data_IF_847402687964
#
_entry.id   IF_847402687964
#
_cell.length_a   1.000
_cell.length_b   1.000
_cell.length_c   1.000
_cell.angle_alpha   90.00
_cell.angle_beta   90.00
_cell.angle_gamma   90.00
#
_symmetry.space_group_name_H-M   'P 1'
#
loop_
_entity.id
_entity.type
_entity.pdbx_description
1 polymer ?
#
# COMPACT_ATOMS: atom_id res chain seq x y z
N UNK A 1 28.78 -3.43 1.02
CA UNK A 1 28.24 -2.31 1.13
C UNK A 1 27.73 -1.50 0.30
N UNK A 2 27.70 -2.08 -0.86
CA UNK A 2 27.25 -1.59 -2.00
C UNK A 2 25.17 -1.93 -2.43
N UNK A 3 24.90 -2.95 -1.77
CA UNK A 3 23.63 -3.72 -1.95
C UNK A 3 22.98 -3.08 -0.80
N UNK A 4 23.51 -2.38 0.71
CA UNK A 4 22.78 -1.52 1.75
C UNK A 4 22.85 0.13 0.73
N UNK A 5 23.59 0.31 0.22
CA UNK A 5 23.72 1.74 -0.67
C UNK A 5 21.95 1.37 -1.57
N UNK A 6 22.23 0.25 -2.36
CA UNK A 6 21.04 0.64 -3.34
C UNK A 6 19.90 0.68 -2.45
N UNK A 7 19.70 0.10 -1.85
CA UNK A 7 18.58 0.14 -0.74
C UNK A 7 17.88 1.56 -0.24
N UNK A 8 19.04 2.05 0.03
CA UNK A 8 18.77 3.23 0.72
C UNK A 8 18.40 4.57 -0.55
N UNK A 9 19.04 4.17 -1.81
CA UNK A 9 18.26 4.96 -3.20
C UNK A 9 17.44 4.46 -3.26
N UNK A 10 16.74 3.58 -3.39
CA UNK A 10 15.23 3.05 -4.11
C UNK A 10 14.36 3.72 -3.11
N UNK A 11 14.60 3.38 -1.40
CA UNK A 11 14.02 4.42 -0.97
C UNK A 11 13.95 5.94 -0.70
N UNK A 12 14.97 5.95 -0.80
CA UNK A 12 14.69 7.98 -1.43
C UNK A 12 14.31 8.42 -2.72
N UNK A 13 14.73 7.44 -4.27
CA UNK A 13 13.64 7.76 -5.12
C UNK A 13 12.31 7.57 -4.99
N UNK A 14 11.47 6.42 -4.35
CA UNK A 14 10.25 6.33 -4.00
C UNK A 14 9.86 7.11 -2.99
N UNK A 15 10.17 7.47 -2.06
CA UNK A 15 9.70 8.77 -0.91
C UNK A 15 9.69 9.93 -1.79
N UNK A 16 10.66 10.31 -2.68
CA UNK A 16 10.78 11.61 -3.55
C UNK A 16 9.79 11.46 -4.46
N UNK A 17 9.21 10.49 -5.41
CA UNK A 17 8.24 10.43 -6.08
C UNK A 17 6.70 10.31 -5.32
N UNK A 18 6.64 9.69 -4.52
CA UNK A 18 5.22 9.64 -3.51
C UNK A 18 5.20 11.12 -3.31
N UNK A 19 6.28 11.81 -2.44
CA UNK A 19 6.27 13.57 -2.42
C UNK A 19 5.58 14.48 -3.93
N UNK A 20 6.61 14.23 -5.01
CA UNK A 20 5.84 14.47 -6.40
C UNK A 20 4.78 14.09 -6.55
N UNK A 21 4.23 12.90 -6.67
CA UNK A 21 2.34 12.49 -7.08
C UNK A 21 1.91 13.47 -6.02
N UNK A 22 1.93 13.32 -4.66
CA UNK A 22 1.16 14.28 -3.67
C UNK A 22 1.37 15.69 -3.90
N UNK A 23 2.43 16.54 -4.53
CA UNK A 23 2.48 17.49 -4.84
C UNK A 23 2.01 18.15 -6.14
N UNK A 24 2.19 17.24 -6.81
CA UNK A 24 1.50 17.53 -8.57
C UNK A 24 -0.15 17.45 -8.30
N UNK A 25 -0.77 16.81 -7.83
CA UNK A 25 -1.92 16.69 -7.40
C UNK A 25 -2.81 17.80 -6.80
N UNK A 26 -1.90 18.51 -5.79
CA UNK A 26 -2.14 19.77 -5.65
C UNK A 26 -2.35 21.22 -6.24
N UNK A 27 -1.31 20.78 -7.52
CA UNK A 27 -1.10 21.96 -8.18
C UNK A 27 -2.27 21.54 -9.44
N UNK A 28 -2.67 20.25 -9.75
CA UNK A 28 -2.85 20.08 -10.91
C UNK A 28 -4.66 19.98 -10.75
N UNK A 29 -5.11 19.29 -9.97
CA UNK A 29 -7.00 19.21 -9.52
C UNK A 29 -7.50 20.59 -9.51
N UNK A 30 -6.67 21.63 -8.65
CA UNK A 30 -7.54 23.11 -8.68
C UNK A 30 -7.45 23.20 -10.44
N UNK A 31 -6.91 23.24 -11.14
CA UNK A 31 -7.18 23.30 -12.55
C UNK A 31 -7.76 22.69 -13.23
N UNK A 32 -7.96 21.44 -12.89
CA UNK A 32 -8.64 20.44 -13.94
C UNK A 32 -10.05 20.46 -13.37
N UNK A 33 -9.99 20.21 -12.03
CA UNK A 33 -11.71 20.18 -11.25
C UNK A 33 -11.90 21.34 -10.60
N UNK A 34 -11.74 22.97 -10.77
CA UNK A 34 -11.78 23.60 -9.65
C UNK A 34 -13.23 23.43 -8.79
N UNK A 35 -14.19 23.49 -9.06
CA UNK A 35 -15.75 23.00 -8.90
C UNK A 35 -15.63 22.09 -7.73
N UNK A 36 -14.86 21.29 -8.09
CA UNK A 36 -15.07 19.79 -7.42
C UNK A 36 -14.44 20.42 -6.09
N UNK A 37 -12.55 20.53 -6.12
CA UNK A 37 -11.84 21.33 -5.07
C UNK A 37 -12.59 21.95 -4.16
N UNK A 38 -13.07 22.89 -4.41
CA UNK A 38 -13.54 23.89 -3.83
C UNK A 38 -14.90 23.81 -2.90
N UNK A 39 -15.66 22.48 -3.36
CA UNK A 39 -16.73 22.10 -2.73
C UNK A 39 -16.27 21.45 -1.47
N UNK A 40 -14.96 20.71 -1.43
CA UNK A 40 -14.61 19.82 -0.67
C UNK A 40 -14.47 20.53 0.77
N UNK A 41 -14.70 19.84 2.10
CA UNK A 41 -14.13 20.57 3.55
C UNK A 41 -12.75 19.99 3.35
N UNK A 42 -12.09 21.13 4.44
CA UNK A 42 -10.75 20.83 4.21
C UNK A 42 -10.25 19.10 4.58
N UNK A 43 -10.91 18.51 5.19
CA UNK A 43 -10.36 17.54 5.61
C UNK A 43 -10.59 16.75 4.58
N UNK A 44 -11.73 16.35 3.78
CA UNK A 44 -11.34 15.99 2.42
C UNK A 44 -10.85 16.41 1.56
N UNK A 45 -10.53 17.75 1.04
CA UNK A 45 -9.73 18.44 0.67
C UNK A 45 -7.98 17.57 0.64
N UNK A 46 -7.68 17.35 2.03
CA UNK A 46 -6.59 16.81 2.46
C UNK A 46 -6.35 15.13 2.06
N UNK A 47 -7.63 14.60 2.05
CA UNK A 47 -7.96 13.16 1.77
C UNK A 47 -7.68 12.84 0.13
N UNK A 48 -8.73 13.49 -0.28
CA UNK A 48 -8.65 13.37 -1.83
C UNK A 48 -7.14 13.66 -2.29
N UNK A 49 -6.33 14.42 -1.97
CA UNK A 49 -4.77 13.95 -2.30
C UNK A 49 -4.44 13.16 -2.18
N UNK A 50 -4.66 12.60 -0.82
CA UNK A 50 -3.61 11.19 0.02
C UNK A 50 -4.23 10.33 -1.11
N UNK A 51 -5.86 10.38 -1.24
CA UNK A 51 -5.63 8.97 -2.44
C UNK A 51 -5.22 8.68 -3.36
N UNK A 52 -5.23 10.03 -4.44
CA UNK A 52 -4.22 9.59 -5.35
C UNK A 52 -3.29 8.95 -5.04
N UNK A 53 -2.76 9.73 -3.97
CA UNK A 53 -0.81 8.89 -4.23
C UNK A 53 -0.89 7.53 -3.75
N UNK A 54 -1.96 7.20 -2.73
CA UNK A 54 -2.45 5.59 -2.55
C UNK A 54 -2.53 5.02 -3.21
N UNK A 55 -3.51 5.28 -4.75
CA UNK A 55 -4.31 4.36 -5.86
C UNK A 55 -2.70 4.65 -6.32
N UNK A 56 -2.16 5.04 -6.90
CA UNK A 56 -1.16 4.81 -7.59
C UNK A 56 0.14 3.83 -6.58
N UNK A 57 0.45 4.58 -5.53
CA UNK A 57 1.03 3.45 -4.62
C UNK A 57 0.98 1.89 -4.87
N UNK A 58 -0.53 1.83 -4.27
CA UNK A 58 -1.21 0.58 -4.79
C UNK A 58 -1.21 0.07 -5.71
N UNK A 59 -1.13 0.39 -6.99
CA UNK A 59 -1.20 -0.02 -7.88
C UNK A 59 0.35 -0.89 -8.22
N UNK A 60 1.36 -0.04 -7.81
CA UNK A 60 3.07 -0.16 -8.01
C UNK A 60 3.03 -1.19 -7.02
N UNK A 61 2.69 -1.13 -5.68
CA UNK A 61 3.22 -2.60 -5.02
C UNK A 61 2.23 -3.54 -5.32
N UNK A 62 0.99 -3.51 -5.60
CA UNK A 62 -0.03 -5.12 -6.30
C UNK A 62 1.08 -5.67 -7.15
N UNK A 63 1.68 -4.62 -8.44
CA UNK A 63 2.45 -5.22 -9.57
C UNK A 63 3.32 -6.01 -8.83
N UNK A 64 4.15 -5.48 -8.27
CA UNK A 64 5.59 -5.77 -7.42
C UNK A 64 4.88 -7.10 -6.63
N UNK A 65 3.86 -7.15 -6.23
CA UNK A 65 3.37 -8.53 -5.20
C UNK A 65 2.70 -9.88 -6.16
N UNK A 66 2.25 -9.89 -7.13
CA UNK A 66 2.47 -10.71 -7.74
C UNK A 66 3.82 -10.92 -9.03
N UNK A 67 4.95 -10.13 -8.79
CA UNK A 67 6.09 -10.44 -9.57
C UNK A 67 6.95 -10.90 -8.09
N UNK A 68 6.46 -10.67 -7.15
CA UNK A 68 7.08 -11.56 -5.89
C UNK A 68 6.67 -12.87 -5.40
N UNK A 69 5.05 -13.04 -5.81
CA UNK A 69 4.42 -14.22 -6.02
C UNK A 69 4.85 -15.27 -6.95
N UNK A 70 5.40 -14.30 -7.71
CA UNK A 70 5.83 -15.48 -9.29
C UNK A 70 7.40 -16.10 -9.15
N UNK A 71 7.93 -15.33 -8.39
CA UNK A 71 9.84 -15.62 -7.75
C UNK A 71 9.42 -16.63 -6.75
N UNK A 72 8.35 -17.14 -6.03
CA UNK A 72 8.39 -17.76 -5.03
C UNK A 72 7.94 -19.51 -5.73
N UNK A 73 7.46 -19.14 -7.36
CA UNK A 73 6.61 -20.82 -7.53
C UNK A 73 8.23 -21.50 -7.56
N UNK A 74 7.57 -22.68 -7.44
CA UNK A 74 8.52 -23.98 -6.74
C UNK A 74 9.52 -23.92 -6.05
N UNK A 75 9.28 -22.65 -5.25
CA UNK A 75 10.37 -22.74 -3.76
C UNK A 75 10.05 -23.36 -3.00
N UNK A 76 11.40 -23.49 -1.86
CA UNK A 76 10.52 -24.82 -0.64
C UNK A 76 10.03 -24.05 0.61
N UNK A 77 9.42 -24.05 1.56
CA UNK A 77 8.92 -23.17 2.51
C UNK A 77 10.05 -23.01 3.19
N UNK A 78 11.21 -23.25 3.11
CA UNK A 78 12.31 -22.61 3.89
C UNK A 78 12.64 -21.45 2.99
N UNK A 79 12.75 -21.46 1.73
CA UNK A 79 13.27 -20.04 0.91
C UNK A 79 12.23 -19.12 0.75
N UNK A 80 11.29 -19.49 0.90
CA UNK A 80 9.65 -18.50 1.03
C UNK A 80 9.75 -17.87 2.23
N UNK A 81 9.91 -18.60 3.44
CA UNK A 81 10.27 -17.66 4.73
C UNK A 81 11.71 -17.17 4.82
N UNK A 82 12.77 -17.67 4.55
CA UNK A 82 14.12 -17.44 5.01
C UNK A 82 15.10 -17.10 3.46
N UNK A 83 14.77 -16.81 2.38
CA UNK A 83 15.07 -17.18 0.92
C UNK A 83 15.22 -15.48 0.96
N UNK A 84 16.42 -15.38 -0.04
CA UNK A 84 16.52 -13.83 -0.50
C UNK A 84 15.95 -13.55 -1.78
N UNK A 85 15.39 -12.89 -1.58
CA UNK A 85 14.65 -11.81 -2.93
C UNK A 85 14.95 -10.31 -2.41
N UNK A 86 15.80 -10.27 -3.98
CA UNK A 86 16.12 -8.71 -3.99
C UNK A 86 14.84 -7.85 -5.23
N UNK A 87 13.41 -8.24 -5.26
CA UNK A 87 12.84 -8.41 -6.05
C UNK A 87 11.95 -7.49 -4.67
N UNK A 88 11.45 -8.50 -3.70
CA UNK A 88 10.87 -8.08 -2.41
C UNK A 88 11.63 -7.21 -1.51
N UNK A 89 12.76 -7.07 -1.74
CA UNK A 89 13.32 -5.99 -0.69
C UNK A 89 13.29 -4.21 -1.35
N UNK A 90 13.22 -4.82 -2.83
CA UNK A 90 12.88 -3.39 -3.48
C UNK A 90 11.33 -2.73 -3.67
N UNK A 91 10.53 -3.82 -3.72
CA UNK A 91 9.12 -3.75 -3.62
C UNK A 91 9.16 -3.21 -2.50
N UNK A 92 9.26 -3.53 -1.17
CA UNK A 92 9.28 -3.05 0.10
C UNK A 92 9.63 -2.19 0.74
N UNK A 93 11.14 -1.67 0.13
CA UNK A 93 11.16 -0.41 0.21
C UNK A 93 10.12 0.76 -0.26
N UNK A 94 10.23 0.93 -1.43
CA UNK A 94 8.79 1.19 -1.89
C UNK A 94 7.55 1.56 -1.67
N UNK A 95 7.03 0.33 -0.36
CA UNK A 95 5.63 0.27 0.44
C UNK A 95 6.71 1.11 1.93
N UNK A 96 7.42 0.78 2.50
CA UNK A 96 7.58 1.61 3.64
C UNK A 96 8.22 2.72 3.47
N UNK A 97 8.35 3.73 2.05
CA UNK A 97 8.46 4.70 1.65
C UNK A 97 6.95 5.26 1.45
N UNK A 98 5.79 4.76 1.32
CA UNK A 98 4.96 5.06 1.10
C UNK A 98 4.17 5.66 2.55
N UNK A 99 4.12 4.63 3.16
CA UNK A 99 3.59 4.35 4.51
C UNK A 99 4.78 5.28 5.59
N UNK A 100 5.51 6.02 5.49
CA UNK A 100 6.38 7.25 6.36
C UNK A 100 5.69 8.50 5.86
N UNK A 101 5.25 8.35 4.68
CA UNK A 101 4.86 9.68 3.99
C UNK A 101 3.68 9.57 4.33
N UNK A 102 2.41 8.71 4.24
CA UNK A 102 1.27 8.66 4.34
C UNK A 102 0.97 9.39 6.03
N UNK A 103 1.69 8.29 7.13
CA UNK A 103 1.77 8.31 8.12
C UNK A 103 2.66 10.24 8.69
N UNK A 104 3.74 10.58 8.01
CA UNK A 104 3.82 11.77 7.94
C UNK A 104 2.68 13.16 7.74
N UNK A 105 1.59 12.64 6.48
CA UNK A 105 0.91 13.50 6.20
C UNK A 105 -0.24 13.82 7.52
N UNK A 106 -0.67 12.41 7.84
CA UNK A 106 -1.47 11.82 9.24
C UNK A 106 -1.49 12.85 10.35
N UNK A 107 0.26 12.62 10.75
CA UNK A 107 0.47 13.27 12.14
C UNK A 107 -0.01 14.80 11.82
N UNK A 108 1.05 15.25 10.29
CA UNK A 108 0.98 16.70 10.25
C UNK A 108 -0.68 17.60 10.17
N UNK A 109 -1.32 16.93 9.65
CA UNK A 109 -2.82 17.31 9.22
C UNK A 109 -4.06 16.57 10.68
N UNK A 110 -3.21 15.76 11.77
CA UNK A 110 -4.02 15.53 12.50
C UNK A 110 -5.24 16.06 13.25
N UNK A 111 -4.85 17.89 13.52
CA UNK A 111 -5.78 18.27 14.29
C UNK A 111 -7.23 18.43 13.49
N UNK A 112 -6.99 18.34 12.03
CA UNK A 112 -8.22 18.23 10.85
C UNK A 112 -8.73 16.95 10.99
N UNK A 113 -8.22 16.02 10.48
CA UNK A 113 -8.46 14.47 10.04
C UNK A 113 -8.57 13.42 11.01
N UNK A 114 -8.14 13.51 12.40
CA UNK A 114 -7.86 13.00 13.91
C UNK A 114 -8.39 11.48 13.48
N UNK A 115 -7.13 10.83 12.37
CA UNK A 115 -7.23 9.41 12.24
C UNK A 115 -6.24 8.87 12.87
N UNK A 116 -6.88 8.48 13.95
CA UNK A 116 -6.02 7.49 15.28
C UNK A 116 -6.07 5.90 14.77
N UNK A 117 -6.84 5.43 14.01
CA UNK A 117 -7.09 4.19 13.19
C UNK A 117 -5.84 3.98 12.29
N UNK A 118 -5.82 5.13 11.37
CA UNK A 118 -5.11 4.90 10.30
C UNK A 118 -3.17 5.04 11.06
N UNK A 119 -3.52 6.00 11.55
CA UNK A 119 -2.32 6.21 12.31
C UNK A 119 -1.45 4.63 12.87
N UNK A 120 -2.25 4.09 13.74
CA UNK A 120 -1.79 2.85 14.09
C UNK A 120 -2.01 1.65 12.98
N UNK A 121 -2.60 1.76 12.53
CA UNK A 121 -2.23 0.44 10.91
C UNK A 121 -1.25 1.03 10.61
N UNK A 122 -0.56 2.17 10.39
CA UNK A 122 0.69 2.35 9.78
C UNK A 122 1.84 2.38 10.39
N UNK A 123 1.51 2.31 11.96
CA UNK A 123 2.98 2.24 12.68
C UNK A 123 2.99 0.86 13.01
N UNK A 124 2.28 -0.41 12.69
CA UNK A 124 1.96 -1.73 12.73
C UNK A 124 2.56 -2.43 11.37
N UNK A 125 1.99 -2.00 10.15
CA UNK A 125 2.96 -2.13 8.73
C UNK A 125 3.86 -1.53 8.87
N UNK A 126 4.50 -0.23 9.03
CA UNK A 126 5.85 -0.31 9.32
C UNK A 126 7.00 -1.16 9.86
N UNK A 127 6.80 -1.55 11.01
CA UNK A 127 6.95 -2.25 12.22
C UNK A 127 7.57 -3.62 11.06
N UNK A 128 6.07 -4.29 11.10
CA UNK A 128 6.62 -5.54 10.28
C UNK A 128 7.09 -5.35 9.12
N UNK A 129 6.36 -4.87 8.08
CA UNK A 129 7.64 -4.68 6.76
C UNK A 129 9.01 -4.48 7.34
N UNK A 130 9.44 -3.42 8.28
CA UNK A 130 10.62 -3.21 8.42
C UNK A 130 11.44 -4.52 8.89
N UNK A 131 10.80 -5.28 9.99
CA UNK A 131 11.46 -6.45 10.34
C UNK A 131 11.75 -7.26 9.35
N UNK A 132 10.53 -7.57 8.42
CA UNK A 132 10.92 -8.57 6.77
C UNK A 132 11.70 -8.56 6.31
N UNK A 133 12.19 -7.07 5.96
CA UNK A 133 13.17 -6.52 5.30
C UNK A 133 14.48 -6.26 5.54
N UNK A 134 14.93 -5.89 6.78
CA UNK A 134 15.93 -5.59 7.53
C UNK A 134 16.80 -6.98 7.52
N UNK A 135 16.36 -7.98 7.12
CA UNK A 135 17.09 -9.41 7.59
C UNK A 135 16.95 -10.30 6.32
N UNK A 136 16.14 -9.89 5.13
CA UNK A 136 15.84 -10.81 4.26
C UNK A 136 14.92 -12.08 4.10
N UNK A 137 14.33 -11.84 5.14
CA UNK A 137 13.45 -13.21 5.49
C UNK A 137 11.36 -12.70 5.97
N UNK A 138 11.18 -13.68 5.49
CA UNK A 138 9.70 -13.61 5.34
C UNK A 138 8.96 -12.82 4.02
N UNK A 139 9.77 -13.57 2.95
CA UNK A 139 9.57 -13.01 1.79
C UNK A 139 7.98 -13.19 1.35
N UNK A 140 7.78 -14.77 1.45
CA UNK A 140 6.08 -15.28 1.43
C UNK A 140 5.04 -13.96 1.78
N UNK A 141 5.48 -13.99 3.28
CA UNK A 141 4.92 -13.00 4.29
C UNK A 141 4.23 -11.47 4.11
N UNK A 142 5.55 -10.95 3.43
CA UNK A 142 5.89 -9.83 2.83
C UNK A 142 5.20 -9.95 1.42
N UNK A 143 5.06 -10.70 0.77
CA UNK A 143 4.25 -10.97 -1.17
C UNK A 143 3.04 -11.27 -0.86
N UNK A 144 2.18 -11.57 0.40
CA UNK A 144 0.69 -12.24 0.55
C UNK A 144 -0.16 -11.02 1.41
N UNK A 145 0.87 -10.15 2.12
CA UNK A 145 0.92 -8.61 2.78
C UNK A 145 0.73 -7.45 1.59
N UNK A 146 1.48 -7.22 0.71
CA UNK A 146 1.17 -6.23 -0.04
C UNK A 146 0.26 -6.90 -1.95
N UNK A 147 -0.01 -8.48 -1.58
CA UNK A 147 -1.30 -8.56 -2.59
C UNK A 147 -2.72 -7.88 -2.01
N UNK A 148 -2.55 -7.71 -0.73
CA UNK A 148 -3.76 -6.95 -0.10
C UNK A 148 -3.75 -5.58 -0.91
N UNK A 149 -3.03 -4.80 -1.21
CA UNK A 149 -3.22 -3.76 -1.87
C UNK A 149 -3.72 -3.88 -2.75
N UNK A 150 -4.26 -4.96 -3.81
CA UNK A 150 -4.41 -5.02 -4.64
C UNK A 150 -6.02 -4.79 -4.78
N UNK A 151 -6.91 -4.45 -3.78
CA UNK A 151 -7.98 -3.68 -3.14
C UNK A 151 -8.50 -2.37 -3.13
N UNK A 152 -6.89 -1.93 -2.16
CA UNK A 152 -6.65 -0.81 -2.43
C UNK A 152 -7.06 0.64 -3.53
N UNK A 153 -6.76 0.30 -4.48
CA UNK A 153 -7.26 1.64 -5.93
C UNK A 153 -8.66 1.56 -6.18
N UNK A 154 -9.63 0.24 -5.72
CA UNK A 154 -10.76 0.32 -5.82
C UNK A 154 -11.66 1.50 -5.05
N UNK A 155 -11.31 1.02 -3.59
CA UNK A 155 -11.40 1.75 -2.06
C UNK A 155 -11.04 3.33 -2.17
N UNK A 156 -10.07 3.94 -3.10
CA UNK A 156 -9.52 5.08 -3.20
C UNK A 156 -10.67 5.58 -4.31
N UNK A 157 -10.55 5.13 -5.34
CA UNK A 157 -11.50 5.63 -7.09
C UNK A 157 -12.89 5.51 -6.16
N UNK A 158 -13.59 4.59 -5.33
CA UNK A 158 -15.04 4.71 -5.10
C UNK A 158 -15.20 6.10 -3.63
N UNK A 159 -14.31 5.99 -3.41
CA UNK A 159 -14.24 7.42 -2.50
C UNK A 159 -14.37 8.43 -2.96
N UNK A 160 -13.06 8.29 -4.38
CA UNK A 160 -13.12 9.73 -5.20
C UNK A 160 -14.28 9.84 -5.51
N UNK A 161 -15.11 9.02 -6.02
CA UNK A 161 -16.54 9.01 -7.06
C UNK A 161 -17.67 9.63 -5.73
N UNK A 162 -17.51 9.49 -4.88
CA UNK A 162 -18.42 9.68 -3.76
C UNK A 162 -18.11 11.14 -3.28
N UNK A 163 -17.06 11.28 -3.34
CA UNK A 163 -17.00 12.71 -2.63
C UNK A 163 -17.16 13.91 -3.96
N UNK A 164 -17.06 13.17 -5.00
CA UNK A 164 -17.43 13.94 -6.00
C UNK A 164 -18.91 14.38 -6.94
N UNK A 165 -19.77 13.30 -5.88
CA UNK A 165 -21.00 13.42 -5.91
C UNK A 165 -21.47 12.28 -7.10
N UNK A 166 -20.49 11.14 -7.36
CA UNK A 166 -20.83 10.22 -8.59
C UNK A 166 -21.52 9.43 -7.59
N UNK A 167 -22.24 9.03 -7.16
CA UNK A 167 -22.67 7.53 -6.62
C UNK A 167 -23.59 6.69 -7.35
N UNK A 168 -24.62 7.41 -7.99
CA UNK A 168 -25.04 6.89 -8.82
C UNK A 168 -24.82 6.34 -9.88
N UNK A 169 -23.52 6.70 -10.55
CA UNK A 169 -22.93 6.46 -11.51
C UNK A 169 -22.56 4.87 -12.05
N UNK A 170 -22.41 4.67 -13.00
CA UNK A 170 -22.45 3.30 -13.17
C UNK A 170 -21.19 2.92 -12.83
N UNK A 171 -19.68 3.83 -12.91
CA UNK A 171 -18.31 3.58 -12.82
C UNK A 171 -18.74 3.33 -11.19
N UNK A 172 -18.90 4.30 -10.26
CA UNK A 172 -19.13 3.51 -8.82
C UNK A 172 -20.08 1.82 -8.59
N UNK A 173 -21.20 2.43 -9.07
CA UNK A 173 -21.57 0.62 -8.96
C UNK A 173 -20.58 -0.47 -9.64
N UNK A 174 -20.09 -0.29 -10.77
CA UNK A 174 -19.32 -1.68 -11.15
C UNK A 174 -17.45 -1.27 -10.19
N UNK A 175 -16.58 -0.28 -10.14
CA UNK A 175 -16.32 -0.45 -8.96
C UNK A 175 -16.65 -0.48 -7.60
N UNK A 176 -17.61 -1.01 -7.51
CA UNK A 176 -17.94 -1.66 -5.89
C UNK A 176 -18.32 -2.90 -5.95
N UNK A 177 -18.32 -3.15 -7.22
CA UNK A 177 -18.39 -5.15 -7.60
C UNK A 177 -16.54 -5.06 -7.56
N UNK A 178 -15.92 -4.71 -8.42
CA UNK A 178 -14.60 -4.90 -8.44
C UNK A 178 -13.87 -4.84 -7.08
N UNK A 179 -14.26 -4.04 -6.26
CA UNK A 179 -13.44 -3.72 -4.58
C UNK A 179 -13.98 -4.56 -3.50
N UNK A 180 -15.69 -5.66 -4.13
CA UNK A 180 -16.21 -6.80 -3.13
C UNK A 180 -14.85 -7.58 -3.58
N UNK A 181 -15.15 -8.19 -5.02
CA UNK A 181 -14.43 -9.48 -5.51
C UNK A 181 -12.41 -8.82 -5.26
N UNK A 182 -12.02 -8.22 -4.88
CA UNK A 182 -10.62 -7.91 -4.75
C UNK A 182 -10.33 -7.77 -3.41
N UNK A 183 -10.85 -7.36 -2.70
CA UNK A 183 -10.92 -7.59 -0.73
C UNK A 183 -11.63 -8.87 -0.41
N UNK A 184 -12.41 -9.62 -0.83
CA UNK A 184 -12.67 -10.72 -0.58
C UNK A 184 -11.54 -11.90 -1.29
N UNK A 185 -11.07 -11.54 -2.10
CA UNK A 185 -9.98 -12.54 -2.92
C UNK A 185 -8.45 -12.36 -1.67
N UNK A 186 -8.14 -10.93 -1.84
CA UNK A 186 -6.65 -10.94 -1.28
C UNK A 186 -6.92 -10.44 0.52
N UNK A 187 -7.60 -10.14 1.08
CA UNK A 187 -7.57 -9.58 1.87
C UNK A 187 -8.37 -10.48 2.72
N UNK A 188 -9.53 -11.56 2.29
CA UNK A 188 -10.68 -12.38 2.74
C UNK A 188 -9.71 -13.94 2.76
N UNK A 189 -9.62 -14.14 1.70
CA UNK A 189 -8.79 -16.00 1.58
C UNK A 189 -7.97 -15.83 1.30
N UNK A 190 -6.74 -14.99 0.13
CA UNK A 190 -5.20 -14.89 0.62
C UNK A 190 -4.55 -14.60 1.91
N UNK A 191 -4.97 -13.67 2.76
CA UNK A 191 -4.55 -12.98 4.00
C UNK A 191 -5.04 -13.93 4.82
N UNK A 192 -6.11 -14.98 4.98
CA UNK A 192 -6.28 -15.59 5.94
C UNK A 192 -5.52 -16.89 5.53
N UNK A 193 -5.67 -17.38 4.54
CA UNK A 193 -4.64 -18.72 4.19
C UNK A 193 -2.95 -18.15 4.36
N UNK A 194 -2.66 -16.71 4.49
CA UNK A 194 -1.19 -16.79 4.50
C UNK A 194 -0.73 -16.58 6.06
N UNK A 195 -2.00 -16.37 6.91
CA UNK A 195 -1.57 -16.31 8.31
C UNK A 195 -1.63 -18.03 9.08
N UNK A 196 -2.68 -18.30 8.29
CA UNK A 196 -2.83 -19.76 8.19
C UNK A 196 -1.45 -20.94 7.94
N UNK A 197 -0.77 -20.48 6.98
CA UNK A 197 0.13 -21.06 6.52
C UNK A 197 1.62 -20.58 7.53
N UNK A 198 1.63 -19.35 7.89
CA UNK A 198 2.31 -18.85 9.09
C UNK A 198 2.56 -19.35 9.98
N UNK A 199 0.92 -19.86 10.82
CA UNK A 199 1.00 -20.76 11.73
C UNK A 199 1.18 -21.94 11.53
N UNK A 200 0.85 -23.04 10.26
CA UNK A 200 1.29 -24.19 10.25
C UNK A 200 2.76 -24.54 10.00
N UNK A 201 3.82 -23.32 9.58
CA UNK A 201 5.48 -23.45 9.54
C UNK A 201 5.96 -22.74 10.45
N UNK A 202 5.15 -22.46 11.56
CA UNK A 202 5.85 -21.63 13.51
C UNK A 202 6.88 -22.25 13.28
N UNK A 203 7.35 -23.44 13.37
CA UNK A 203 8.72 -24.27 13.60
C UNK A 203 9.72 -23.71 12.96
N UNK A 204 9.28 -23.25 11.57
CA UNK A 204 10.23 -22.66 10.60
C UNK A 204 10.89 -21.13 10.93
N UNK A 205 9.77 -20.44 11.52
CA UNK A 205 10.63 -19.01 11.57
C UNK A 205 10.70 -18.68 12.72
N UNK A 206 10.15 -19.33 14.43
CA UNK A 206 10.28 -18.91 15.70
C UNK A 206 11.75 -19.36 16.10
N UNK A 207 12.58 -20.40 14.99
CA UNK A 207 13.91 -20.91 15.34
C UNK A 207 14.94 -20.40 15.42
#
# INVERSE_FOLDING_TARGET
MAVGLRYRRIFLEASGWFFLVNRLSWLLFPKIAPNLIRKLSSEDRIRFHTYITSICHAIFVSIGGFLCAYELVGCTNHHAYFGHSMLAVNVSEVFISYLLQDLGILIYHYNILRDKESIIHHVIFLTISQYAVSKSYFVWPFTWLILGETSTPFVGIRWLLAVSGNKESKLYFYNGVLLLGTFFLFRGILYGHGLYDMFKNYSIWVC
#
